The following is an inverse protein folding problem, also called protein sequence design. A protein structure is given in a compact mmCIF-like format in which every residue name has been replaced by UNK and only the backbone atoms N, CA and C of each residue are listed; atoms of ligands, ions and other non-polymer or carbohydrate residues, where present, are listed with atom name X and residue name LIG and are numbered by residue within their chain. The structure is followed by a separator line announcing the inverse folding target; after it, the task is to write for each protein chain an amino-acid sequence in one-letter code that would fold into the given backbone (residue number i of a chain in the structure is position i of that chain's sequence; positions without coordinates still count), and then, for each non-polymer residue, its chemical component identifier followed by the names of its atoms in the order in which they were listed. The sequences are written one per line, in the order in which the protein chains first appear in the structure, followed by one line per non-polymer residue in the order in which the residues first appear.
data_IF_457903562145
#
_entry.id   IF_457903562145
#
_cell.length_a   1.000
_cell.length_b   1.000
_cell.length_c   1.000
_cell.angle_alpha   90.00
_cell.angle_beta   90.00
_cell.angle_gamma   90.00
#
_symmetry.space_group_name_H-M   'P 1'
#
loop_
_entity.id
_entity.type
_entity.pdbx_description
1 polymer ?
#
# COMPACT_ATOMS: atom_id res chain seq x y z
N UNK A 1 -0.98 -6.80 14.54
CA UNK A 1 -1.39 -8.35 13.57
C UNK A 1 0.49 -8.99 13.46
N UNK A 2 0.51 -9.84 13.14
CA UNK A 2 1.93 -10.73 12.88
C UNK A 2 2.69 -10.62 11.22
N UNK A 3 3.26 -9.15 11.80
CA UNK A 3 4.56 -8.46 10.28
C UNK A 3 4.23 -10.03 9.45
N UNK A 4 4.94 -10.97 9.44
CA UNK A 4 5.48 -12.44 8.88
C UNK A 4 4.13 -13.04 8.17
N UNK A 5 3.24 -12.72 8.84
CA UNK A 5 1.86 -13.42 8.25
C UNK A 5 1.31 -12.38 7.04
N UNK A 6 1.31 -11.36 7.31
CA UNK A 6 1.27 -10.05 6.24
C UNK A 6 2.38 -10.14 5.33
N UNK A 7 3.34 -10.67 5.61
CA UNK A 7 4.03 -10.40 4.31
C UNK A 7 4.04 -11.98 3.50
N UNK A 8 3.52 -12.86 3.89
CA UNK A 8 3.40 -14.22 3.66
C UNK A 8 2.26 -14.03 2.51
N UNK A 9 0.98 -13.53 3.18
CA UNK A 9 -0.39 -13.90 2.59
C UNK A 9 -1.61 -12.29 2.83
N UNK A 10 -0.75 -11.33 2.23
CA UNK A 10 -1.64 -9.93 2.78
C UNK A 10 -3.25 -9.95 2.40
N UNK A 11 -3.54 -10.93 1.09
CA UNK A 11 -5.19 -10.69 1.08
C UNK A 11 -5.55 -11.61 2.15
N UNK A 12 -4.73 -12.24 2.78
CA UNK A 12 -5.82 -13.04 3.95
C UNK A 12 -5.85 -12.58 5.01
N UNK A 13 -4.65 -11.66 5.13
CA UNK A 13 -4.83 -10.95 6.64
C UNK A 13 -5.14 -9.87 7.11
N UNK A 14 -5.70 -9.16 5.72
CA UNK A 14 -5.77 -7.86 5.33
C UNK A 14 -7.28 -8.26 4.38
N UNK A 15 -8.50 -7.65 4.79
CA UNK A 15 -9.75 -7.51 3.42
C UNK A 15 -9.39 -6.49 2.60
N UNK A 16 -8.93 -4.98 2.51
CA UNK A 16 -8.05 -4.29 1.70
C UNK A 16 -6.89 -3.72 1.50
N UNK A 17 -6.22 -3.73 0.59
CA UNK A 17 -4.97 -2.37 1.16
C UNK A 17 -5.14 -1.22 1.89
N UNK A 18 -6.33 -0.29 1.87
CA UNK A 18 -6.00 0.44 3.19
C UNK A 18 -6.08 0.14 4.13
N UNK A 19 -6.50 -1.15 4.82
CA UNK A 19 -6.47 -1.49 5.96
C UNK A 19 -5.28 -1.71 6.58
N UNK A 20 -4.10 -1.87 5.62
CA UNK A 20 -2.17 -1.85 5.81
C UNK A 20 -2.33 -0.57 6.21
N UNK A 21 -2.65 0.40 5.62
CA UNK A 21 -2.55 2.12 6.27
C UNK A 21 -2.88 2.44 7.87
N UNK A 22 -3.46 1.82 7.95
CA UNK A 22 -4.70 2.02 9.40
C UNK A 22 -3.58 0.92 10.40
N UNK A 23 -3.06 0.39 10.09
CA UNK A 23 -2.91 -0.83 10.73
C UNK A 23 -1.45 0.23 11.70
N UNK A 24 -1.86 0.32 12.99
CA UNK A 24 -0.69 1.33 13.54
C UNK A 24 0.47 -0.10 14.46
N UNK A 25 0.43 -1.36 13.78
CA UNK A 25 1.24 -2.04 14.77
C UNK A 25 2.18 -2.19 13.83
N UNK A 26 2.58 -2.01 12.15
CA UNK A 26 3.42 -2.39 11.14
C UNK A 26 4.12 -0.61 11.22
N UNK A 27 5.14 -0.41 11.06
CA UNK A 27 6.03 1.15 11.12
C UNK A 27 5.82 1.31 8.96
N UNK A 28 6.31 2.18 8.88
CA UNK A 28 5.80 2.91 7.67
C UNK A 28 6.53 1.66 6.36
N UNK A 29 7.80 1.24 6.71
CA UNK A 29 8.77 0.45 5.75
C UNK A 29 8.00 -1.08 5.93
N UNK A 30 7.69 -1.35 7.29
CA UNK A 30 6.46 -2.65 6.96
C UNK A 30 5.37 -2.71 6.10
N UNK A 31 4.77 -1.47 6.44
CA UNK A 31 3.14 -1.27 5.49
C UNK A 31 3.94 -1.38 3.87
N UNK A 32 5.17 -0.75 3.31
CA UNK A 32 5.37 -0.76 2.26
C UNK A 32 5.63 -2.25 1.75
N UNK A 33 6.26 -2.48 2.69
CA UNK A 33 6.54 -4.12 1.94
C UNK A 33 5.71 -5.32 2.05
N UNK A 34 4.51 -4.76 2.95
CA UNK A 34 3.31 -5.71 2.68
C UNK A 34 2.75 -5.42 1.74
N UNK A 35 2.53 -4.15 1.42
CA UNK A 35 1.58 -3.55 -0.15
C UNK A 35 2.32 -4.36 -1.76
N UNK A 36 3.79 -4.20 -1.20
CA UNK A 36 4.39 -4.66 -2.56
C UNK A 36 4.33 -5.74 -2.38
N UNK A 37 4.09 -6.87 -1.59
CA UNK A 37 4.37 -8.08 -1.79
C UNK A 37 2.44 -8.01 -2.19
N UNK A 38 1.61 -7.50 -1.93
CA UNK A 38 0.46 -7.69 -2.30
C UNK A 38 0.01 -6.84 -3.94
N UNK A 39 0.85 -5.97 -4.23
CA UNK A 39 0.73 -5.62 -5.88
C UNK A 39 1.02 -6.66 -6.10
N UNK A 40 2.53 -8.03 -5.93
CA UNK A 40 2.56 -9.34 -7.24
C UNK A 40 1.39 -9.97 -6.58
N UNK A 41 1.03 -10.29 -5.85
CA UNK A 41 -0.51 -11.20 -5.56
C UNK A 41 -1.03 -10.64 -6.40
N UNK A 42 -1.45 -9.46 -6.21
CA UNK A 42 -3.11 -9.16 -6.70
C UNK A 42 -2.48 -9.23 -8.78
N UNK A 43 -1.69 -8.72 -9.03
CA UNK A 43 -1.24 -9.21 -10.33
C UNK A 43 -1.31 -10.27 -11.06
N UNK A 44 -0.58 -11.34 -10.33
CA UNK A 44 -1.13 -13.18 -10.42
C UNK A 44 -2.51 -13.45 -10.42
N UNK A 45 -3.13 -12.97 -9.98
CA UNK A 45 -4.95 -12.81 -9.38
C UNK A 45 -5.57 -12.33 -10.81
N UNK A 46 -4.68 -11.26 -11.49
CA UNK A 46 -5.67 -9.86 -12.66
C UNK A 46 -5.37 -10.96 -13.77
N UNK A 47 -4.25 -11.72 -13.66
CA UNK A 47 -3.82 -12.97 -14.84
C UNK A 47 -5.23 -13.70 -15.08
N UNK A 48 -5.54 -14.01 -14.36
CA UNK A 48 -6.65 -14.71 -13.96
C UNK A 48 -8.36 -14.54 -14.40
N UNK A 49 -8.41 -13.25 -13.91
CA UNK A 49 -9.66 -12.50 -14.56
C UNK A 49 -9.65 -11.47 -16.23
N UNK A 50 -8.67 -11.61 -16.64
CA UNK A 50 -8.69 -10.87 -17.92
C UNK A 50 -9.61 -11.50 -19.30
N UNK A 51 -10.67 -12.31 -18.59
CA UNK A 51 -11.85 -11.91 -19.57
C UNK A 51 -13.21 -11.28 -19.08
N UNK A 52 -12.86 -10.12 -17.93
CA UNK A 52 -14.39 -9.62 -17.88
C UNK A 52 -13.92 -8.68 -18.82
N UNK A 53 -14.39 -8.40 -19.69
CA UNK A 53 -14.75 -6.76 -20.49
C UNK A 53 -15.66 -5.97 -19.86
N UNK A 54 -14.91 -4.99 -19.35
CA UNK A 54 -15.80 -3.65 -18.91
C UNK A 54 -16.35 -3.10 -17.63
N UNK A 55 -15.57 -2.84 -16.94
CA UNK A 55 -15.63 -1.35 -16.30
C UNK A 55 -16.70 -1.35 -15.12
N UNK A 56 -16.01 -0.96 -13.90
CA UNK A 56 -16.67 -0.12 -13.21
C UNK A 56 -16.07 -0.77 -11.67
N UNK A 57 -15.25 -1.24 -11.24
CA UNK A 57 -14.90 -2.00 -9.73
C UNK A 57 -13.17 -1.65 -9.90
N UNK A 58 -12.98 -0.70 -9.01
CA UNK A 58 -11.32 -0.26 -8.58
C UNK A 58 -10.62 -2.06 -8.35
N UNK A 59 -9.51 -2.31 -9.30
CA UNK A 59 -8.94 -3.53 -8.87
C UNK A 59 -8.27 -3.00 -7.56
N UNK A 60 -7.89 -4.39 -6.87
CA UNK A 60 -7.35 -4.26 -5.69
C UNK A 60 -6.02 -3.83 -6.00
N UNK A 61 -5.03 -3.94 -7.15
CA UNK A 61 -4.25 -3.39 -7.71
C UNK A 61 -3.99 -2.11 -7.49
N UNK A 62 -5.62 -1.43 -8.16
CA UNK A 62 -5.26 0.10 -7.93
C UNK A 62 -5.36 0.80 -6.36
N UNK A 63 -5.71 0.14 -5.76
CA UNK A 63 -5.98 -0.37 -4.36
C UNK A 63 -4.57 -0.10 -3.37
N UNK A 64 -3.93 -0.84 -3.66
CA UNK A 64 -2.97 -1.37 -3.32
C UNK A 64 -1.75 0.19 -3.53
N UNK A 65 -1.99 0.53 -5.27
CA UNK A 65 -0.97 1.73 -5.96
C UNK A 65 -1.46 2.77 -4.57
N UNK A 66 -2.87 3.65 -4.63
CA UNK A 66 -3.41 4.42 -3.59
C UNK A 66 -2.29 4.13 -2.54
N UNK A 67 -2.87 3.11 -1.55
CA UNK A 67 -1.94 2.82 -0.57
C UNK A 67 -0.43 3.29 -0.11
N UNK A 68 0.26 2.78 -1.49
CA UNK A 68 1.55 2.99 -1.61
C UNK A 68 1.91 4.33 -1.75
N UNK A 69 1.04 5.17 -2.70
CA UNK A 69 1.26 6.25 -2.83
C UNK A 69 1.20 7.55 -1.52
N UNK A 70 -0.12 6.75 -0.57
CA UNK A 70 0.01 8.16 0.43
C UNK A 70 1.08 7.29 1.80
N UNK A 71 1.48 6.69 1.46
CA UNK A 71 2.72 6.18 2.83
C UNK A 71 3.64 6.98 2.10
N UNK A 72 4.12 7.22 1.07
CA UNK A 72 5.14 7.67 0.45
C UNK A 72 4.97 9.34 0.48
N UNK A 73 3.20 9.68 0.53
CA UNK A 73 3.19 10.95 1.04
C UNK A 73 3.58 11.24 2.11
N UNK A 74 3.01 10.69 3.38
CA UNK A 74 3.38 10.70 4.91
C UNK A 74 4.59 10.63 5.19
N UNK A 75 5.67 10.03 4.47
CA UNK A 75 7.34 9.78 4.64
C UNK A 75 7.58 11.72 4.06
N UNK A 76 7.03 11.89 3.31
CA UNK A 76 7.81 13.74 2.63
C UNK A 76 7.24 13.98 3.66
N UNK A 77 6.06 14.31 4.39
CA UNK A 77 5.67 15.29 4.62
C UNK A 77 6.44 15.70 6.53
N UNK A 78 7.18 14.48 7.01
CA UNK A 78 7.60 13.94 7.99
C UNK A 78 8.70 14.47 8.42
N UNK A 79 9.58 14.39 6.64
CA UNK A 79 11.01 14.66 6.69
C UNK A 79 11.44 15.79 5.60
N UNK A 80 10.79 16.53 6.11
CA UNK A 80 10.91 18.37 5.70
C UNK A 80 11.37 18.54 6.86
N UNK A 81 12.65 18.73 6.91
CA UNK A 81 12.78 20.05 8.05
C UNK A 81 12.89 21.54 7.47
N UNK A 82 12.33 21.94 8.60
CA UNK A 82 11.52 23.83 8.42
C UNK A 82 12.60 24.41 8.31
N UNK A 83 13.42 24.32 7.58
CA UNK A 83 15.07 25.04 7.57
C UNK A 83 14.16 26.38 6.63
N UNK A 84 13.78 27.33 7.15
CA UNK A 84 13.23 28.72 6.82
C UNK A 84 15.22 29.11 7.38
N UNK A 85 15.66 29.59 6.28
CA UNK A 85 16.77 30.85 5.95
C UNK A 85 16.08 31.50 4.96
N UNK A 86 15.29 32.33 5.38
CA UNK A 86 15.58 33.63 6.22
C UNK A 86 16.47 34.96 5.57
N UNK A 87 15.91 35.89 4.68
CA UNK A 87 16.81 37.34 4.60
C UNK A 87 17.67 36.71 2.99
N UNK A 88 17.65 37.62 2.70
CA UNK A 88 17.94 39.25 2.13
C UNK A 88 17.45 39.58 0.79
#
# INVERSE_FOLDING_TARGET
MDFKKALLNPAKEFAHPKSVLTEQSFTLEQKVKVLRRWEYDALELEVAEEENMGGGSPSILSEVLDALHKLDAEVDTEHSPPTKQGGE
#
